data_IF_575389306582
#
_entry.id   IF_575389306582
#
_cell.length_a   1.000
_cell.length_b   1.000
_cell.length_c   1.000
_cell.angle_alpha   90.00
_cell.angle_beta   90.00
_cell.angle_gamma   90.00
#
_symmetry.space_group_name_H-M   'P 1'
#
loop_
_entity.id
_entity.type
_entity.pdbx_description
1 polymer ?
#
# COMPACT_ATOMS: atom_id res chain seq x y z
N UNK A 1 7.48 0.05 5.11
CA UNK A 1 6.66 -1.99 5.55
C UNK A 1 6.29 -2.60 4.49
N UNK A 2 6.80 -3.60 4.45
CA UNK A 2 6.23 -4.76 3.40
C UNK A 2 4.82 -5.24 3.30
N UNK A 3 4.05 -5.59 1.91
CA UNK A 3 2.88 -5.67 1.69
C UNK A 3 2.48 -6.96 1.89
N UNK A 4 3.30 -8.51 2.39
CA UNK A 4 2.95 -9.59 2.80
C UNK A 4 2.84 -8.68 4.81
N UNK A 5 3.35 -8.41 5.33
CA UNK A 5 3.09 -7.77 6.94
C UNK A 5 1.71 -7.17 7.06
N UNK A 6 1.85 -5.99 5.77
CA UNK A 6 0.44 -5.60 6.04
C UNK A 6 -0.77 -6.27 6.15
N UNK A 7 -0.69 -7.31 5.08
CA UNK A 7 -1.97 -7.95 4.78
C UNK A 7 -2.35 -9.38 5.99
N UNK A 8 -1.22 -9.21 6.74
CA UNK A 8 -1.30 -10.03 8.15
C UNK A 8 -2.90 -10.42 9.16
N UNK A 9 -2.94 -8.38 9.20
CA UNK A 9 -3.96 -8.51 10.30
C UNK A 9 -5.24 -8.44 9.09
N UNK A 10 -5.59 -8.34 7.90
CA UNK A 10 -6.46 -8.59 6.89
C UNK A 10 -7.16 -9.73 6.98
N UNK A 11 -8.32 -9.27 6.88
CA UNK A 11 -9.05 -11.51 6.58
C UNK A 11 -9.37 -11.14 5.14
N UNK A 12 -8.37 -10.88 4.18
CA UNK A 12 -8.77 -10.68 3.08
C UNK A 12 -7.61 -11.59 2.39
N UNK A 13 -7.80 -11.96 1.04
CA UNK A 13 -6.29 -12.35 0.24
C UNK A 13 -5.32 -11.33 -0.10
N UNK A 14 -3.88 -11.65 -0.37
CA UNK A 14 -3.35 -11.13 -0.64
C UNK A 14 -3.23 -10.33 -2.07
N UNK A 15 -3.97 -10.55 -2.90
CA UNK A 15 -4.34 -9.85 -3.89
C UNK A 15 -5.73 -8.91 -3.94
N UNK A 16 -6.11 -9.30 -3.07
CA UNK A 16 -7.30 -7.99 -2.56
C UNK A 16 -6.93 -7.20 -1.98
N UNK A 17 -5.84 -6.84 -0.96
CA UNK A 17 -4.91 -6.21 -0.43
C UNK A 17 -4.14 -5.58 -1.26
N UNK A 18 -3.42 -6.23 -2.20
CA UNK A 18 -2.73 -5.25 -3.73
C UNK A 18 -3.58 -4.36 -4.38
N UNK A 19 -5.06 -4.93 -4.34
CA UNK A 19 -5.84 -3.95 -5.36
C UNK A 19 -6.27 -3.02 -4.71
N UNK A 20 -6.81 -2.62 -3.36
CA UNK A 20 -7.02 -1.58 -2.14
C UNK A 20 -5.58 -0.58 -2.16
N UNK A 21 -4.35 -1.20 -2.38
CA UNK A 21 -3.32 -0.54 -2.08
C UNK A 21 -2.77 0.36 -3.46
N UNK A 22 -3.33 -0.29 -4.46
CA UNK A 22 -2.87 0.39 -5.84
C UNK A 22 -3.66 1.57 -6.23
N UNK A 23 -5.51 1.09 -5.94
CA UNK A 23 -6.41 2.54 -5.43
C UNK A 23 -5.58 3.33 -4.68
N UNK A 24 -5.20 2.97 -3.56
CA UNK A 24 -4.52 4.06 -2.68
C UNK A 24 -3.40 4.74 -3.27
N UNK A 25 -2.20 4.05 -4.29
CA UNK A 25 -1.59 4.56 -5.07
C UNK A 25 -2.28 5.53 -5.91
N UNK A 26 -2.91 4.95 -7.00
CA UNK A 26 -3.31 5.63 -7.80
C UNK A 26 -4.21 7.22 -6.92
N UNK A 27 -4.50 7.25 -5.83
CA UNK A 27 -5.49 8.29 -5.08
C UNK A 27 -3.87 9.43 -5.21
N UNK A 28 -2.60 8.89 -5.00
CA UNK A 28 -1.30 9.63 -4.70
C UNK A 28 -1.01 9.61 -2.78
N UNK A 29 -1.76 8.61 -2.15
CA UNK A 29 -2.30 8.50 -0.74
C UNK A 29 -0.99 7.72 -0.27
N UNK A 30 -0.07 6.57 -1.26
CA UNK A 30 0.38 5.82 -0.86
C UNK A 30 1.60 5.52 -2.01
N UNK A 31 3.10 5.71 -1.85
CA UNK A 31 4.20 5.10 -2.31
C UNK A 31 4.79 3.79 -2.35
N UNK A 32 4.64 3.43 -3.65
CA UNK A 32 5.46 1.68 -3.75
C UNK A 32 6.64 1.42 -3.67
N UNK A 33 7.56 1.26 -3.19
CA UNK A 33 9.07 0.63 -3.71
C UNK A 33 9.39 -0.88 -3.59
N UNK A 34 10.06 -1.64 -5.26
CA UNK A 34 10.22 -2.82 -5.04
C UNK A 34 11.64 -2.83 -4.43
N UNK A 35 12.04 -3.41 -4.04
CA UNK A 35 13.35 -3.73 -3.42
C UNK A 35 13.11 -5.58 -3.70
N UNK A 36 14.04 -6.43 -4.59
CA UNK A 36 14.01 -7.28 -4.85
C UNK A 36 12.69 -8.17 -4.65
N UNK A 37 12.49 -9.10 -3.70
CA UNK A 37 11.45 -9.55 -3.57
C UNK A 37 10.21 -8.85 -3.17
N UNK A 38 10.97 -7.60 -2.55
CA UNK A 38 9.55 -7.58 -1.34
C UNK A 38 8.71 -6.15 -1.94
N UNK A 39 7.72 -5.72 -1.85
CA UNK A 39 7.15 -4.43 -2.10
C UNK A 39 7.14 -3.80 -0.67
N UNK A 40 7.75 -2.70 -0.40
CA UNK A 40 7.55 -1.61 0.81
C UNK A 40 6.30 -0.43 -0.31
N UNK A 41 5.37 -0.72 1.19
CA UNK A 41 4.44 0.62 0.53
C UNK A 41 5.07 1.69 1.90
N UNK A 42 4.35 2.74 1.60
CA UNK A 42 4.83 4.29 2.87
C UNK A 42 3.65 5.01 2.06
N UNK A 43 2.92 5.79 3.63
CA UNK A 43 2.40 6.71 3.17
C UNK A 43 2.53 7.72 2.85
N UNK A 44 1.91 8.90 2.27
CA UNK A 44 2.06 10.15 1.68
C UNK A 44 1.29 11.19 2.02
N UNK A 45 1.79 11.87 2.99
CA UNK A 45 0.66 13.08 3.84
C UNK A 45 0.61 13.68 2.96
N UNK A 46 1.01 13.94 1.71
CA UNK A 46 0.88 15.45 0.58
C UNK A 46 -0.65 15.06 0.17
N UNK A 47 -1.64 14.28 -0.19
CA UNK A 47 -2.92 14.18 -0.52
C UNK A 47 -3.39 14.36 0.47
N UNK A 48 -3.64 14.04 1.69
CA UNK A 48 -4.00 14.45 3.07
C UNK A 48 -4.54 15.05 3.39
N UNK A 49 -3.30 16.60 3.13
CA UNK A 49 -3.45 17.95 3.84
C UNK A 49 -4.69 18.32 3.10
N UNK A 50 -4.84 17.90 1.98
CA UNK A 50 -6.09 18.66 0.92
C UNK A 50 -7.25 18.45 1.01
N UNK A 51 -7.68 17.66 1.93
CA UNK A 51 -9.59 16.89 1.91
C UNK A 51 -9.73 17.74 3.41
#
# INVERSE_FOLDING_TARGET
MSVSELAEPFKMSLPAVMKHLDVLADAGLIARNKTGRTVACQLTAAPMEQA
#
